data_IF_957678801605
#
_entry.id   IF_957678801605
#
_cell.length_a   1.000
_cell.length_b   1.000
_cell.length_c   1.000
_cell.angle_alpha   90.00
_cell.angle_beta   90.00
_cell.angle_gamma   90.00
#
_symmetry.space_group_name_H-M   'P 1'
#
loop_
_entity.id
_entity.type
_entity.pdbx_description
1 polymer ?
#
# COMPACT_ATOMS: atom_id res chain seq x y z
N UNK A 1 35.19 26.98 3.28
CA UNK A 1 34.13 27.84 4.24
C UNK A 1 33.45 27.17 4.75
N UNK A 2 33.11 26.44 6.38
CA UNK A 2 32.92 25.99 7.30
C UNK A 2 31.32 26.58 7.34
N UNK A 3 30.42 25.96 6.45
CA UNK A 3 28.71 26.89 6.60
C UNK A 3 28.29 26.34 7.90
N UNK A 4 28.25 26.98 9.08
CA UNK A 4 27.78 26.93 10.37
C UNK A 4 26.19 26.27 9.86
N UNK A 5 25.80 25.28 10.82
CA UNK A 5 24.65 24.79 10.47
C UNK A 5 24.02 25.87 11.51
N UNK A 6 23.03 26.25 10.78
CA UNK A 6 21.78 27.06 11.30
C UNK A 6 21.12 26.12 12.35
N UNK A 7 21.58 26.38 13.99
CA UNK A 7 20.33 25.83 14.45
C UNK A 7 18.74 26.40 15.11
N UNK A 8 18.19 25.57 15.55
CA UNK A 8 16.24 26.08 15.51
C UNK A 8 16.21 25.58 16.83
N UNK A 9 15.24 26.25 17.54
CA UNK A 9 14.47 25.90 18.66
C UNK A 9 13.63 25.23 18.42
N UNK A 10 13.27 24.09 19.75
CA UNK A 10 12.03 23.40 19.37
C UNK A 10 10.59 24.35 18.92
N UNK A 11 10.44 25.49 19.35
CA UNK A 11 9.37 26.51 19.21
C UNK A 11 9.19 26.43 17.75
N UNK A 12 10.25 27.35 16.90
CA UNK A 12 11.02 27.11 15.79
C UNK A 12 10.37 26.10 14.90
N UNK A 13 10.94 24.95 15.36
CA UNK A 13 10.67 23.58 13.96
C UNK A 13 9.43 23.08 14.85
N UNK A 14 8.40 23.62 15.49
CA UNK A 14 7.01 23.38 15.51
C UNK A 14 6.51 24.51 14.55
N UNK A 15 6.82 25.65 14.83
CA UNK A 15 6.38 26.64 13.83
C UNK A 15 6.29 26.26 12.48
N UNK A 16 7.37 25.66 11.71
CA UNK A 16 7.34 25.61 10.71
C UNK A 16 6.61 24.52 10.36
N UNK A 17 6.37 22.99 11.37
CA UNK A 17 6.03 22.25 10.98
C UNK A 17 4.26 22.24 10.91
N UNK A 18 3.83 23.03 11.64
CA UNK A 18 2.63 23.93 11.42
C UNK A 18 2.48 24.32 10.50
N UNK A 19 3.48 24.96 9.79
CA UNK A 19 2.63 25.82 8.00
C UNK A 19 3.12 24.64 7.47
N UNK A 20 4.28 23.30 7.46
CA UNK A 20 3.68 22.58 6.47
C UNK A 20 2.50 21.69 6.14
N UNK A 21 1.78 21.67 7.70
CA UNK A 21 0.93 20.83 7.67
C UNK A 21 -0.69 21.46 7.39
N UNK A 22 -0.13 22.86 7.29
CA UNK A 22 -1.43 23.76 6.84
C UNK A 22 -1.14 23.73 5.46
N UNK A 23 0.06 23.92 4.73
CA UNK A 23 -0.10 24.22 3.39
C UNK A 23 0.47 23.13 2.54
N UNK A 24 0.65 22.12 2.81
CA UNK A 24 1.14 20.55 2.16
C UNK A 24 -0.60 20.36 1.38
N UNK A 25 -1.59 20.02 2.05
CA UNK A 25 -2.62 19.62 1.41
C UNK A 25 -3.31 20.70 0.63
N UNK A 26 -3.14 21.90 0.62
CA UNK A 26 -3.45 22.45 -0.47
C UNK A 26 -2.31 22.50 -1.81
N UNK A 27 -1.54 21.64 -2.36
CA UNK A 27 -0.98 21.10 -2.96
C UNK A 27 0.20 21.78 -3.21
N UNK A 28 0.95 22.77 -2.43
CA UNK A 28 2.35 23.31 -1.94
C UNK A 28 3.20 22.03 -1.86
N UNK A 29 4.51 22.14 -2.90
CA UNK A 29 5.17 21.03 -2.64
C UNK A 29 6.19 21.11 -1.68
N UNK A 30 5.99 20.39 -0.82
CA UNK A 30 7.30 20.52 0.94
C UNK A 30 8.61 21.06 0.60
N UNK A 31 9.41 21.30 -0.71
CA UNK A 31 10.92 21.72 -0.93
C UNK A 31 10.23 23.35 -1.41
N UNK A 32 9.04 23.89 -2.06
CA UNK A 32 8.75 24.81 -1.55
C UNK A 32 8.03 25.80 -0.45
N UNK A 33 7.72 24.90 0.44
CA UNK A 33 7.25 25.83 1.99
C UNK A 33 8.96 25.18 2.66
N UNK A 34 9.56 24.57 2.76
CA UNK A 34 10.88 24.76 3.51
C UNK A 34 11.99 25.88 2.49
N UNK A 35 12.23 25.83 1.60
CA UNK A 35 12.50 26.96 1.30
C UNK A 35 12.51 28.74 1.46
N UNK A 36 11.10 28.76 1.70
CA UNK A 36 10.41 29.87 2.04
C UNK A 36 10.58 30.22 3.57
N UNK A 37 11.22 29.25 4.29
CA UNK A 37 11.53 29.22 5.93
C UNK A 37 13.21 29.07 5.81
N UNK A 38 13.88 29.27 4.94
CA UNK A 38 15.58 28.61 4.34
C UNK A 38 15.78 27.55 4.96
N UNK A 39 15.15 26.51 5.37
CA UNK A 39 15.28 25.30 6.16
C UNK A 39 14.82 24.20 4.39
N UNK A 40 15.80 23.17 4.68
CA UNK A 40 15.99 21.75 3.60
C UNK A 40 14.47 20.89 3.51
N UNK A 41 13.96 20.90 2.77
CA UNK A 41 13.01 19.23 3.06
C UNK A 41 13.33 17.90 3.90
N UNK A 42 14.61 17.90 3.28
CA UNK A 42 15.31 16.50 4.46
C UNK A 42 15.03 16.86 5.73
N UNK A 43 15.77 18.57 6.25
CA UNK A 43 15.58 18.71 7.43
C UNK A 43 14.31 19.02 8.52
N UNK A 44 13.58 18.90 7.45
CA UNK A 44 11.54 19.04 7.66
C UNK A 44 11.30 17.56 8.06
N UNK A 45 11.78 16.41 7.14
CA UNK A 45 11.65 15.20 7.48
C UNK A 45 12.65 14.91 8.65
N UNK A 46 13.54 14.91 8.86
CA UNK A 46 14.23 14.84 10.05
C UNK A 46 13.56 15.39 11.62
N UNK A 47 12.50 16.28 11.50
CA UNK A 47 12.13 17.32 12.49
C UNK A 47 10.79 16.32 12.60
N UNK A 48 10.11 15.86 11.51
CA UNK A 48 8.82 14.94 12.01
C UNK A 48 9.21 14.09 12.79
N UNK A 49 10.28 13.03 12.32
CA UNK A 49 10.37 12.02 12.92
C UNK A 49 11.06 12.49 13.99
N UNK A 50 11.96 13.40 14.78
CA UNK A 50 12.14 13.61 15.87
C UNK A 50 11.25 13.96 16.79
N UNK A 51 9.77 14.42 16.61
CA UNK A 51 9.02 14.64 17.11
C UNK A 51 8.00 14.22 16.92
N UNK A 52 7.90 12.46 16.40
CA UNK A 52 7.23 11.79 16.46
C UNK A 52 6.11 12.08 15.47
N UNK A 53 5.77 13.27 14.35
CA UNK A 53 4.67 13.60 14.12
C UNK A 53 4.79 13.20 12.12
N UNK A 54 4.94 11.36 12.20
CA UNK A 54 4.90 10.98 11.10
C UNK A 54 3.33 10.46 10.55
N UNK A 55 2.60 10.22 11.67
CA UNK A 55 1.20 10.09 11.23
C UNK A 55 0.58 11.11 10.95
N UNK A 56 0.54 12.41 11.30
CA UNK A 56 0.13 13.66 11.07
C UNK A 56 0.80 13.67 9.53
N UNK A 57 1.88 13.71 9.51
CA UNK A 57 2.63 13.96 8.47
C UNK A 57 1.66 13.15 7.31
N UNK A 58 1.46 11.77 7.54
CA UNK A 58 0.96 10.98 6.92
C UNK A 58 -0.16 11.17 6.10
N UNK A 59 -1.39 11.29 6.99
CA UNK A 59 -2.24 12.31 7.00
C UNK A 59 -2.63 13.51 6.08
N UNK A 60 -1.97 13.88 6.16
CA UNK A 60 -1.65 15.41 5.34
C UNK A 60 -1.27 15.03 4.29
N UNK A 61 -0.49 14.17 3.95
CA UNK A 61 -0.23 13.61 2.46
C UNK A 61 -1.35 12.73 1.59
N UNK A 62 -2.10 12.17 2.38
CA UNK A 62 -3.70 12.02 1.81
C UNK A 62 -4.32 12.65 1.80
N UNK A 63 -4.55 13.88 2.20
CA UNK A 63 -4.95 15.30 1.98
C UNK A 63 -4.93 16.09 1.20
N UNK A 64 -3.54 15.98 0.51
CA UNK A 64 -2.98 16.51 -0.56
C UNK A 64 -3.58 15.84 -1.87
N UNK A 65 -3.58 14.60 -1.56
CA UNK A 65 -4.03 13.54 -2.83
C UNK A 65 -5.35 14.06 -3.07
N UNK A 66 -6.11 14.05 -2.33
CA UNK A 66 -7.64 15.17 -3.05
C UNK A 66 -7.39 16.29 -3.55
N UNK A 67 -6.53 17.13 -3.38
CA UNK A 67 -6.41 18.37 -3.62
C UNK A 67 -5.49 18.03 -5.41
N UNK A 68 -4.66 17.20 -5.35
CA UNK A 68 -4.29 16.75 -6.57
C UNK A 68 -5.19 15.96 -7.75
N UNK A 69 -6.06 15.23 -6.95
CA UNK A 69 -7.61 14.62 -7.63
C UNK A 69 -8.02 15.85 -8.29
N UNK A 70 -8.55 16.90 -7.63
CA UNK A 70 -9.03 18.36 -8.08
C UNK A 70 -8.33 18.47 -9.26
N UNK A 71 -7.21 18.86 -9.23
CA UNK A 71 -6.18 19.55 -10.12
C UNK A 71 -6.23 18.83 -11.43
N UNK A 72 -6.62 17.54 -11.42
CA UNK A 72 -6.56 16.78 -12.80
C UNK A 72 -7.95 17.44 -13.51
N UNK A 73 -8.93 17.71 -12.51
CA UNK A 73 -10.45 18.17 -13.25
C UNK A 73 -9.97 19.34 -13.82
N UNK A 74 -9.17 20.15 -13.47
CA UNK A 74 -8.77 21.53 -13.64
C UNK A 74 -7.93 21.81 -14.82
N UNK A 75 -7.20 20.77 -14.91
CA UNK A 75 -6.20 20.88 -16.39
C UNK A 75 -6.89 19.83 -17.32
N UNK A 76 -8.09 19.76 -17.08
CA UNK A 76 -8.60 18.76 -18.13
C UNK A 76 -9.76 19.34 -19.05
N UNK A 77 -10.15 20.54 -17.66
CA UNK A 77 -11.20 21.64 -18.53
C UNK A 77 -10.37 23.06 -18.95
N UNK A 78 -8.86 23.20 -19.18
CA UNK A 78 -8.09 24.07 -19.32
C UNK A 78 -7.90 23.45 -20.34
N UNK A 79 -7.53 22.18 -20.79
CA UNK A 79 -7.06 22.01 -22.29
C UNK A 79 -8.62 21.47 -23.22
N UNK A 80 -9.72 21.11 -22.25
CA UNK A 80 -11.00 21.25 -22.90
C UNK A 80 -11.30 22.63 -23.82
N UNK A 81 -10.93 23.96 -23.33
CA UNK A 81 -10.86 25.02 -23.21
C UNK A 81 -10.08 25.66 -24.19
N UNK A 82 -9.17 24.91 -24.71
CA UNK A 82 -7.82 25.19 -25.96
C UNK A 82 -6.59 26.35 -24.96
N UNK A 83 -6.53 26.48 -23.47
CA UNK A 83 -6.06 27.41 -22.77
C UNK A 83 -4.27 26.64 -22.62
N UNK A 84 -4.34 25.27 -22.40
CA UNK A 84 -3.46 24.76 -22.73
C UNK A 84 -2.94 23.66 -23.69
N UNK A 85 -1.23 23.30 -23.61
CA UNK A 85 -1.40 22.58 -25.06
C UNK A 85 -1.52 20.93 -24.09
N UNK A 86 -2.40 20.05 -25.14
CA UNK A 86 -2.82 18.78 -24.70
C UNK A 86 -1.81 18.03 -24.67
N UNK A 87 -0.89 17.79 -24.87
CA UNK A 87 0.45 17.02 -24.64
C UNK A 87 1.02 17.28 -23.72
N UNK A 88 0.95 18.90 -23.00
CA UNK A 88 1.53 19.66 -21.96
C UNK A 88 0.40 18.93 -20.45
N UNK A 89 -0.88 18.95 -20.65
CA UNK A 89 -1.58 18.29 -19.96
C UNK A 89 -1.87 17.08 -19.86
N UNK A 90 -1.42 16.19 -20.88
CA UNK A 90 -1.18 14.96 -20.31
C UNK A 90 -0.44 14.42 -19.59
N UNK A 91 0.69 14.59 -20.24
CA UNK A 91 1.91 14.57 -19.23
C UNK A 91 1.46 15.32 -17.51
N UNK A 92 1.13 16.30 -17.01
CA UNK A 92 0.34 16.72 -16.05
C UNK A 92 -0.41 15.93 -15.40
N UNK A 93 -1.49 15.73 -16.08
CA UNK A 93 -2.90 14.36 -15.85
C UNK A 93 -1.77 12.80 -15.47
N UNK A 94 -1.09 12.88 -15.65
CA UNK A 94 -0.36 11.51 -15.71
C UNK A 94 1.18 11.51 -14.46
N UNK A 95 1.38 12.36 -14.19
CA UNK A 95 2.20 12.43 -13.43
C UNK A 95 1.21 12.53 -11.82
N UNK A 96 0.09 13.36 -12.01
CA UNK A 96 -0.49 13.64 -10.91
C UNK A 96 -1.51 12.03 -10.87
N UNK A 97 -1.74 11.50 -11.56
CA UNK A 97 -2.24 10.23 -11.24
C UNK A 97 -1.00 9.34 -10.59
N UNK A 98 0.02 9.09 -11.15
CA UNK A 98 0.91 7.89 -10.61
C UNK A 98 0.98 8.84 -8.59
N UNK A 99 1.15 10.10 -8.70
CA UNK A 99 1.44 10.56 -7.59
C UNK A 99 0.19 10.28 -6.63
N UNK A 100 -0.96 10.89 -6.90
CA UNK A 100 -2.34 10.69 -5.65
C UNK A 100 -2.29 8.81 -5.39
N UNK A 101 -2.05 8.09 -6.66
CA UNK A 101 -2.11 6.66 -6.18
C UNK A 101 -0.70 5.99 -5.23
N UNK A 102 -0.04 7.27 -4.95
CA UNK A 102 1.44 6.83 -4.05
C UNK A 102 1.22 7.93 -2.73
N UNK A 103 0.44 8.30 -2.55
CA UNK A 103 0.11 9.17 -1.35
C UNK A 103 -1.07 8.94 -0.84
N UNK A 104 -2.13 8.37 -1.85
CA UNK A 104 -3.49 7.72 -0.73
C UNK A 104 -3.77 6.62 -1.77
N UNK A 105 -3.06 5.28 -1.72
CA UNK A 105 -3.60 3.68 -2.54
C UNK A 105 -5.01 3.30 -2.06
N UNK A 106 -5.38 3.32 -1.26
CA UNK A 106 -6.27 2.72 -0.75
C UNK A 106 -7.78 3.81 -1.58
N UNK A 107 -7.87 4.61 -2.09
CA UNK A 107 -8.54 5.58 -2.48
C UNK A 107 -8.20 5.72 -4.18
N UNK A 108 -7.32 5.79 -4.48
CA UNK A 108 -6.38 6.17 -5.83
C UNK A 108 -5.83 4.93 -6.32
N UNK A 109 -5.64 3.55 -5.30
CA UNK A 109 -4.83 2.81 -6.44
C UNK A 109 -5.61 2.05 -7.91
N UNK A 110 -4.72 1.82 -8.49
CA UNK A 110 -5.46 0.45 -9.66
C UNK A 110 -6.10 -0.46 -8.85
N UNK A 111 -7.56 -0.62 -9.29
CA UNK A 111 -8.00 -1.95 -8.47
C UNK A 111 -8.11 -3.28 -9.49
N UNK A 112 -7.23 -4.02 -9.65
CA UNK A 112 -7.71 -5.44 -10.88
C UNK A 112 -8.15 -6.16 -10.16
N UNK A 113 -9.00 -6.41 -10.69
CA UNK A 113 -10.07 -7.82 -10.27
C UNK A 113 -9.30 -9.19 -10.94
N UNK A 114 -8.46 -9.70 -9.79
CA UNK A 114 -8.42 -11.23 -10.73
C UNK A 114 -9.30 -12.07 -10.10
N UNK A 115 -9.99 -12.74 -11.04
CA UNK A 115 -10.86 -13.63 -11.54
C UNK A 115 -9.64 -15.17 -11.01
N UNK A 116 -9.76 -15.62 -10.17
CA UNK A 116 -9.22 -16.86 -9.42
C UNK A 116 -10.10 -17.64 -10.16
N UNK A 117 -9.83 -18.33 -11.30
CA UNK A 117 -10.55 -19.79 -11.51
C UNK A 117 -10.28 -20.43 -10.47
N UNK A 118 -11.48 -21.16 -9.39
CA UNK A 118 -11.48 -21.80 -8.38
C UNK A 118 -11.38 -23.23 -8.60
N UNK A 119 -11.77 -23.86 -10.05
CA UNK A 119 -11.83 -24.93 -10.68
C UNK A 119 -10.64 -26.01 -10.33
N UNK A 120 -9.58 -25.39 -10.91
CA UNK A 120 -8.21 -26.19 -10.84
C UNK A 120 -7.95 -26.72 -9.52
N UNK A 121 -7.91 -25.70 -8.63
CA UNK A 121 -7.51 -25.69 -7.41
C UNK A 121 -8.82 -26.89 -6.73
N UNK A 122 -10.20 -26.75 -6.65
CA UNK A 122 -10.97 -27.69 -6.64
C UNK A 122 -10.59 -28.96 -6.76
N UNK A 123 -10.17 -29.16 -7.82
CA UNK A 123 -9.90 -30.54 -8.35
C UNK A 123 -8.78 -30.74 -8.38
N UNK A 124 -7.68 -30.03 -7.57
CA UNK A 124 -6.72 -30.68 -6.63
C UNK A 124 -6.90 -31.12 -5.41
N UNK A 125 -7.73 -30.47 -4.64
CA UNK A 125 -8.04 -30.43 -3.52
C UNK A 125 -8.86 -32.26 -3.65
N UNK A 126 -9.60 -31.99 -4.40
CA UNK A 126 -10.83 -33.73 -4.52
C UNK A 126 -9.57 -34.92 -5.23
N UNK A 127 -8.68 -34.52 -5.30
CA UNK A 127 -8.20 -35.28 -5.43
C UNK A 127 -6.74 -35.61 -4.62
N UNK A 128 -6.74 -34.97 -3.95
CA UNK A 128 -5.94 -35.15 -2.56
C UNK A 128 -7.17 -35.78 -1.57
N UNK A 129 -7.68 -35.15 -1.35
CA UNK A 129 -8.92 -36.16 -0.84
C UNK A 129 -9.02 -38.09 -0.89
N UNK A 130 -9.02 -37.63 -2.65
CA UNK A 130 -9.00 -39.08 -3.09
C UNK A 130 -7.56 -40.01 -2.64
N UNK A 131 -6.67 -40.03 -2.60
CA UNK A 131 -5.58 -39.97 -2.16
C UNK A 131 -5.09 -40.54 -0.62
N UNK A 132 -5.90 -39.37 0.10
CA UNK A 132 -5.72 -39.61 1.32
C UNK A 132 -6.86 -40.79 2.07
N UNK A 133 -8.20 -40.99 1.17
CA UNK A 133 -9.08 -42.13 1.76
C UNK A 133 -8.27 -43.09 0.74
N UNK A 134 -7.63 -43.75 0.02
CA UNK A 134 -6.93 -44.20 -0.39
C UNK A 134 -6.06 -45.15 0.40
N UNK A 135 -5.17 -44.12 0.81
CA UNK A 135 -3.85 -44.52 2.20
C UNK A 135 -4.77 -44.71 3.08
N UNK A 136 -6.10 -44.47 3.76
CA UNK A 136 -6.34 -45.07 4.99
C UNK A 136 -6.76 -46.42 4.82
N UNK A 137 -8.29 -46.79 4.03
CA UNK A 137 -8.34 -48.09 3.51
C UNK A 137 -7.13 -48.96 3.12
N UNK A 138 -5.85 -48.42 2.68
CA UNK A 138 -4.90 -49.71 2.20
C UNK A 138 -4.15 -50.21 4.00
N UNK A 139 -4.42 -48.83 5.00
CA UNK A 139 -3.60 -49.02 6.23
C UNK A 139 -4.66 -49.96 7.24
N UNK A 140 -5.79 -49.42 6.93
CA UNK A 140 -7.31 -50.42 7.77
C UNK A 140 -7.18 -51.79 6.96
N UNK A 141 -6.76 -52.30 5.82
CA UNK A 141 -6.76 -53.65 5.53
C UNK A 141 -5.41 -54.36 5.78
N UNK A 142 -4.06 -53.77 6.40
CA UNK A 142 -3.16 -54.70 6.56
C UNK A 142 -2.90 -54.60 7.84
N UNK A 143 -4.18 -54.13 8.75
CA UNK A 143 -4.16 -54.76 10.37
C UNK A 143 -5.18 -55.22 10.81
N UNK A 144 -5.85 -55.97 9.44
CA UNK A 144 -7.43 -56.96 9.35
C UNK A 144 -6.52 -58.46 9.72
N UNK A 145 -5.01 -58.65 8.67
CA UNK A 145 -4.39 -59.96 8.59
C UNK A 145 -3.75 -60.43 9.66
N UNK A 146 -3.78 -60.03 10.76
CA UNK A 146 -2.86 -60.84 11.90
C UNK A 146 -4.02 -61.03 12.90
N UNK A 147 -3.53 -62.65 13.23
CA UNK A 147 -4.45 -63.35 14.61
C UNK A 147 -6.16 -63.57 13.86
N UNK A 148 -6.28 -64.66 13.46
CA UNK A 148 -6.81 -65.64 13.43
C UNK A 148 -5.94 -67.29 13.62
N UNK A 149 -5.30 -67.55 15.12
CA UNK A 149 -5.24 -68.84 15.15
C UNK A 149 -6.39 -70.29 15.74
N UNK A 150 -6.83 -70.90 14.83
CA UNK A 150 -7.58 -71.91 15.08
C UNK A 150 -7.11 -72.71 15.94
N UNK A 151 -7.59 -72.77 16.85
CA UNK A 151 -7.54 -73.76 18.47
C UNK A 151 -8.56 -74.85 18.22
N UNK A 152 -8.33 -75.90 18.22
CA UNK A 152 -9.11 -77.12 17.69
C UNK A 152 -10.61 -77.31 18.49
N UNK A 153 -11.21 -78.13 17.64
CA UNK A 153 -12.52 -77.98 18.22
C UNK A 153 -12.39 -79.86 19.42
N UNK A 154 -13.11 -80.11 20.30
CA UNK A 154 -12.97 -80.94 21.45
C UNK A 154 -14.33 -81.83 21.17
N UNK A 155 -13.89 -82.79 20.51
CA UNK A 155 -14.67 -84.46 21.00
C UNK A 155 -16.04 -84.42 21.02
N UNK A 156 -16.97 -84.95 20.40
CA UNK A 156 -17.32 -86.26 21.33
C UNK A 156 -17.57 -87.45 19.73
#
# INVERSE_FOLDING_TARGET
>A
MEKKRRTYTEEQKRKILKEVMDKLPEGESLRGIAQKRGVSDGRVHEWIKSLGLWEDYAHVRELRAHTFFERINDIAFLALANKVDPNAARVAIDALKWTISRMNPKSYGERTNIDVNIKAQMEYVEFVKKLSNEKRNVEEAKVIDVDTKEEPDQIE
#
